data_IF_722208829116
#
_entry.id   IF_722208829116
#
_cell.length_a   1.000
_cell.length_b   1.000
_cell.length_c   1.000
_cell.angle_alpha   90.00
_cell.angle_beta   90.00
_cell.angle_gamma   90.00
#
_symmetry.space_group_name_H-M   'P 1'
#
loop_
_entity.id
_entity.type
_entity.pdbx_description
1 polymer ?
#
# COMPACT_ATOMS: atom_id res chain seq x y z
N UNK A 1 -32.06 -3.47 5.83
CA UNK A 1 -31.12 -4.80 6.74
C UNK A 1 -29.58 -4.10 6.80
N UNK A 2 -29.68 -3.98 8.25
CA UNK A 2 -28.47 -3.51 8.92
C UNK A 2 -27.55 -4.82 8.32
N UNK A 3 -25.55 -4.72 9.16
CA UNK A 3 -25.17 -5.49 8.53
C UNK A 3 -24.90 -6.20 9.79
N UNK A 4 -24.61 -7.73 10.02
CA UNK A 4 -24.34 -8.09 10.98
C UNK A 4 -22.74 -9.27 10.83
N UNK A 5 -22.09 -9.28 11.89
CA UNK A 5 -21.06 -9.99 12.00
C UNK A 5 -20.47 -11.31 13.16
N UNK A 6 -21.08 -11.98 12.62
CA UNK A 6 -20.82 -13.47 13.46
C UNK A 6 -18.86 -14.04 13.37
N UNK A 7 -18.59 -13.56 14.77
CA UNK A 7 -17.03 -13.81 14.39
C UNK A 7 -16.71 -15.24 15.39
N UNK A 8 -16.17 -16.11 14.72
CA UNK A 8 -16.32 -17.73 15.44
C UNK A 8 -14.62 -18.28 15.52
N UNK A 9 -14.78 -19.03 16.58
CA UNK A 9 -13.26 -19.23 17.37
C UNK A 9 -13.45 -21.02 17.27
N UNK A 10 -12.42 -21.70 17.15
CA UNK A 10 -12.23 -23.38 16.86
C UNK A 10 -12.16 -24.07 18.10
N UNK A 11 -13.20 -24.85 18.21
CA UNK A 11 -13.64 -25.82 19.64
C UNK A 11 -12.78 -26.78 19.35
N UNK A 12 -12.98 -27.36 18.05
CA UNK A 12 -12.66 -28.72 17.57
C UNK A 12 -11.25 -28.86 17.01
N UNK A 13 -10.86 -30.03 16.44
CA UNK A 13 -9.11 -29.99 15.60
C UNK A 13 -9.72 -30.25 14.21
N UNK A 14 -8.61 -29.38 13.54
CA UNK A 14 -8.88 -29.30 12.00
C UNK A 14 -9.64 -30.54 11.06
N UNK A 15 -9.14 -31.66 12.05
CA UNK A 15 -9.59 -32.46 10.97
C UNK A 15 -11.18 -32.97 11.01
N UNK A 16 -11.77 -32.36 12.12
CA UNK A 16 -13.40 -32.05 12.69
C UNK A 16 -13.92 -31.26 11.72
N UNK A 17 -13.18 -30.53 12.23
CA UNK A 17 -13.67 -28.73 11.52
C UNK A 17 -13.86 -28.87 10.09
N UNK A 18 -12.90 -29.27 9.39
CA UNK A 18 -13.15 -29.38 7.26
C UNK A 18 -14.24 -30.54 6.95
N UNK A 19 -14.51 -31.16 8.10
CA UNK A 19 -15.48 -32.28 7.20
C UNK A 19 -16.80 -31.73 7.67
N UNK A 20 -17.43 -30.52 8.36
CA UNK A 20 -18.44 -29.82 8.11
C UNK A 20 -18.74 -28.31 7.48
N UNK A 21 -16.94 -27.95 6.80
CA UNK A 21 -17.48 -26.82 5.71
C UNK A 21 -17.65 -26.68 4.80
N UNK A 22 -18.04 -27.94 3.69
CA UNK A 22 -18.78 -28.05 2.82
C UNK A 22 -20.07 -27.94 2.64
N UNK A 23 -20.26 -27.91 3.64
CA UNK A 23 -21.94 -28.06 4.32
C UNK A 23 -22.03 -26.08 4.82
N UNK A 24 -21.36 -25.70 5.65
CA UNK A 24 -21.34 -24.21 5.55
C UNK A 24 -21.27 -23.50 4.51
N UNK A 25 -20.24 -23.80 3.65
CA UNK A 25 -20.24 -23.34 1.84
C UNK A 25 -21.42 -23.37 1.15
N UNK A 26 -21.95 -24.50 1.63
CA UNK A 26 -23.51 -24.42 0.83
C UNK A 26 -24.54 -23.68 1.56
N UNK A 27 -24.48 -23.55 2.57
CA UNK A 27 -25.18 -23.14 3.64
C UNK A 27 -24.87 -21.19 3.14
N UNK A 28 -23.83 -20.67 3.58
CA UNK A 28 -23.28 -19.39 2.99
C UNK A 28 -23.79 -19.00 1.74
N UNK A 29 -24.00 -19.81 0.14
CA UNK A 29 -23.86 -19.74 -0.89
C UNK A 29 -25.80 -19.88 -0.87
N UNK A 30 -26.61 -20.45 0.05
CA UNK A 30 -27.92 -20.65 0.28
C UNK A 30 -28.21 -19.12 0.44
N UNK A 31 -27.46 -18.40 1.75
CA UNK A 31 -27.93 -17.08 2.49
C UNK A 31 -27.91 -16.29 0.73
N UNK A 32 -27.23 -16.33 0.54
CA UNK A 32 -26.63 -15.08 -1.07
C UNK A 32 -28.15 -15.65 -1.82
N UNK A 33 -28.32 -16.25 -2.02
CA UNK A 33 -29.49 -16.58 -3.24
C UNK A 33 -31.18 -16.15 -2.68
N UNK A 34 -30.75 -16.55 -1.58
CA UNK A 34 -32.02 -15.93 -0.49
C UNK A 34 -32.00 -14.00 -0.11
N UNK A 35 -31.26 -13.54 -0.59
CA UNK A 35 -31.05 -12.31 -0.55
C UNK A 35 -30.17 -11.13 0.68
N UNK A 36 -29.37 -12.39 1.44
CA UNK A 36 -28.95 -11.88 3.09
C UNK A 36 -27.48 -11.17 2.67
N UNK A 37 -26.61 -11.26 1.28
CA UNK A 37 -25.56 -10.22 0.87
C UNK A 37 -24.52 -10.92 2.00
N UNK A 38 -24.23 -12.03 2.04
CA UNK A 38 -22.94 -13.28 2.73
C UNK A 38 -21.89 -13.28 2.13
N UNK A 39 -20.93 -13.07 3.40
CA UNK A 39 -19.67 -13.43 2.84
C UNK A 39 -18.80 -14.31 4.38
N UNK A 40 -17.55 -15.19 4.01
CA UNK A 40 -17.55 -15.80 5.00
C UNK A 40 -15.90 -15.62 4.73
N UNK A 41 -14.74 -15.57 5.67
CA UNK A 41 -13.36 -15.83 5.80
C UNK A 41 -12.67 -16.18 6.77
N UNK A 42 -11.48 -16.83 6.69
CA UNK A 42 -10.75 -17.56 6.98
C UNK A 42 -9.99 -17.13 8.29
N UNK A 43 -9.80 -16.68 9.62
CA UNK A 43 -8.97 -15.82 10.07
C UNK A 43 -8.02 -16.98 11.37
N UNK A 44 -6.62 -17.27 10.23
CA UNK A 44 -5.57 -18.21 10.94
C UNK A 44 -5.20 -17.98 12.02
N UNK A 45 -4.78 -16.73 12.62
CA UNK A 45 -4.14 -16.48 14.18
C UNK A 45 -4.96 -17.07 15.08
N UNK A 46 -6.11 -17.28 15.07
CA UNK A 46 -6.84 -18.05 16.16
C UNK A 46 -7.80 -18.72 15.90
N UNK A 47 -7.03 -19.64 15.28
CA UNK A 47 -8.19 -20.78 14.41
C UNK A 47 -9.29 -21.00 14.28
N UNK A 48 -10.09 -19.46 13.86
CA UNK A 48 -11.69 -19.56 13.55
C UNK A 48 -11.72 -18.68 12.44
N UNK A 49 -13.55 -18.37 12.27
CA UNK A 49 -13.53 -17.72 11.02
C UNK A 49 -14.29 -16.16 11.29
N UNK A 50 -14.69 -15.63 10.31
CA UNK A 50 -15.82 -14.74 10.19
C UNK A 50 -17.21 -14.88 9.14
N UNK A 51 -18.60 -14.70 9.60
CA UNK A 51 -19.38 -14.55 8.76
C UNK A 51 -20.04 -13.02 8.84
N UNK A 52 -20.08 -12.46 7.73
CA UNK A 52 -20.63 -11.18 7.85
C UNK A 52 -21.34 -11.14 6.78
N UNK A 53 -23.33 -10.31 6.85
CA UNK A 53 -24.25 -10.70 6.23
C UNK A 53 -25.08 -10.07 6.44
N UNK A 54 -26.54 -9.39 5.54
CA UNK A 54 -27.27 -8.79 6.06
C UNK A 54 -28.85 -9.45 6.91
N UNK A 55 -29.21 -9.06 7.86
CA UNK A 55 -30.54 -9.55 7.84
C UNK A 55 -31.40 -7.98 8.21
N UNK A 56 -32.81 -8.12 8.36
CA UNK A 56 -33.98 -7.20 8.47
C UNK A 56 -33.69 -7.09 10.42
N UNK A 57 -33.13 -7.81 10.72
CA UNK A 57 -32.97 -7.93 12.75
C UNK A 57 -32.54 -8.42 13.27
N UNK A 58 -31.82 -8.23 14.91
CA UNK A 58 -31.03 -9.14 15.51
C UNK A 58 -31.66 -10.28 15.65
N UNK A 59 -32.89 -10.90 15.70
CA UNK A 59 -33.52 -12.04 16.09
C UNK A 59 -33.65 -12.55 14.44
N UNK A 60 -33.31 -12.24 13.24
CA UNK A 60 -33.55 -13.09 11.61
C UNK A 60 -31.69 -13.38 11.87
N UNK A 61 -30.71 -12.82 12.48
CA UNK A 61 -29.54 -12.62 12.34
C UNK A 61 -29.18 -14.09 13.68
N UNK A 62 -29.71 -13.80 14.50
CA UNK A 62 -29.46 -15.23 15.28
C UNK A 62 -30.37 -16.21 14.73
N UNK A 63 -31.22 -16.32 14.07
CA UNK A 63 -31.44 -17.68 13.24
C UNK A 63 -30.40 -18.34 12.67
N UNK A 64 -29.95 -17.58 11.58
CA UNK A 64 -29.21 -17.42 10.76
C UNK A 64 -27.94 -17.72 11.19
N UNK A 65 -27.21 -17.30 12.10
CA UNK A 65 -26.40 -18.21 12.78
C UNK A 65 -26.50 -19.13 13.29
N UNK A 66 -28.01 -19.33 14.47
CA UNK A 66 -27.88 -21.06 14.62
C UNK A 66 -28.03 -22.23 13.81
N UNK A 67 -28.49 -21.81 12.39
CA UNK A 67 -28.75 -22.48 11.52
C UNK A 67 -27.45 -23.15 10.43
N UNK A 68 -26.30 -22.29 11.14
CA UNK A 68 -25.38 -22.27 10.33
C UNK A 68 -24.87 -24.09 10.92
N UNK A 69 -24.05 -24.82 9.85
CA UNK A 69 -23.69 -25.83 10.09
C UNK A 69 -22.64 -26.29 11.48
N UNK A 70 -21.76 -25.19 11.43
CA UNK A 70 -20.31 -24.90 12.01
C UNK A 70 -20.78 -25.05 13.38
N UNK A 71 -22.18 -24.58 13.98
CA UNK A 71 -22.47 -24.06 15.28
C UNK A 71 -23.52 -25.05 15.35
N UNK A 72 -24.52 -25.71 14.58
CA UNK A 72 -24.70 -27.24 14.87
C UNK A 72 -24.33 -28.30 15.69
N UNK A 73 -23.54 -28.39 14.50
CA UNK A 73 -22.30 -29.41 15.25
C UNK A 73 -21.06 -29.24 16.06
N UNK A 74 -21.24 -28.18 17.04
CA UNK A 74 -20.54 -27.52 17.96
C UNK A 74 -18.90 -27.04 17.33
N UNK A 75 -18.76 -27.51 16.53
CA UNK A 75 -17.38 -26.83 15.76
C UNK A 75 -16.51 -25.81 15.88
N UNK A 76 -17.54 -24.17 16.50
CA UNK A 76 -17.39 -23.38 16.84
C UNK A 76 -18.32 -22.70 18.04
N UNK A 77 -16.90 -21.69 18.72
CA UNK A 77 -17.62 -20.65 19.45
C UNK A 77 -17.93 -19.24 18.95
N UNK A 78 -18.86 -18.84 18.84
CA UNK A 78 -19.37 -17.58 18.39
C UNK A 78 -19.80 -16.40 19.22
N UNK A 79 -19.61 -14.65 18.86
CA UNK A 79 -20.02 -13.93 19.17
C UNK A 79 -20.86 -13.31 17.87
N UNK A 80 -22.03 -12.99 18.46
CA UNK A 80 -22.85 -12.12 16.66
C UNK A 80 -22.92 -10.29 17.33
N UNK A 81 -22.16 -9.88 16.57
CA UNK A 81 -22.53 -8.57 16.68
C UNK A 81 -23.15 -7.85 15.75
N UNK A 82 -24.00 -6.54 16.05
CA UNK A 82 -24.73 -6.24 15.07
C UNK A 82 -23.73 -4.84 14.50
N UNK A 83 -23.04 -5.11 13.40
CA UNK A 83 -22.58 -3.48 12.59
C UNK A 83 -23.11 -2.48 12.12
N UNK A 84 -23.00 -2.07 13.42
CA UNK A 84 -23.65 -0.20 13.14
C UNK A 84 -22.12 -0.22 12.55
N UNK A 85 -21.95 -0.31 11.45
CA UNK A 85 -21.00 0.74 10.54
C UNK A 85 -21.58 1.48 9.97
N UNK A 86 -21.11 3.11 10.10
CA UNK A 86 -21.63 4.34 10.45
C UNK A 86 -22.38 4.35 9.17
N UNK A 87 -23.73 5.28 9.34
CA UNK A 87 -24.67 5.42 8.54
C UNK A 87 -23.91 5.91 7.23
N UNK A 88 -24.92 6.04 5.91
CA UNK A 88 -24.31 6.52 4.24
C UNK A 88 -24.45 7.97 4.84
N UNK A 89 -23.28 8.21 5.75
CA UNK A 89 -22.37 9.63 5.84
C UNK A 89 -21.63 9.30 4.84
N UNK A 90 -21.62 9.59 3.38
CA UNK A 90 -20.45 10.27 2.86
C UNK A 90 -19.67 10.50 3.44
N UNK A 91 -18.58 9.74 3.92
CA UNK A 91 -17.36 9.84 4.97
C UNK A 91 -16.61 11.12 4.02
N UNK A 92 -16.17 12.16 3.97
CA UNK A 92 -15.92 13.55 3.59
C UNK A 92 -14.33 12.65 3.83
N UNK A 93 -13.81 12.42 2.06
CA UNK A 93 -12.71 12.07 1.56
C UNK A 93 -11.92 12.14 3.05
N UNK A 94 -11.39 10.93 3.98
CA UNK A 94 -10.85 11.33 4.90
C UNK A 94 -9.75 12.71 4.87
N UNK A 95 -9.92 13.69 5.63
CA UNK A 95 -9.09 14.71 4.99
C UNK A 95 -8.10 13.93 5.99
N UNK A 96 -6.79 13.70 5.34
CA UNK A 96 -5.81 12.80 6.01
C UNK A 96 -4.70 14.19 6.20
N UNK A 97 -4.91 14.89 7.76
CA UNK A 97 -4.13 15.81 8.11
C UNK A 97 -2.85 14.43 8.51
N UNK A 98 -2.64 13.60 7.89
CA UNK A 98 -1.73 12.54 8.43
C UNK A 98 -0.47 12.75 7.60
N UNK A 99 0.77 13.43 8.36
CA UNK A 99 1.73 13.50 7.81
C UNK A 99 2.28 12.71 7.10
N UNK A 100 3.33 13.62 6.25
CA UNK A 100 3.96 12.50 5.08
C UNK A 100 5.01 11.88 5.64
N UNK A 101 4.77 11.03 5.54
CA UNK A 101 6.05 9.87 6.10
C UNK A 101 7.06 9.31 5.14
N UNK A 102 8.04 9.66 5.04
CA UNK A 102 9.23 9.25 3.74
C UNK A 102 9.74 8.16 4.12
N UNK A 103 10.12 7.18 3.26
CA UNK A 103 10.00 5.70 3.36
C UNK A 103 11.95 5.98 2.92
N UNK A 104 12.00 6.37 2.32
CA UNK A 104 13.40 6.19 1.33
C UNK A 104 13.79 8.04 0.62
N UNK A 105 14.96 8.36 0.67
CA UNK A 105 15.41 10.09 0.41
C UNK A 105 16.71 9.71 -0.53
N UNK A 106 16.13 9.86 -1.83
CA UNK A 106 17.27 9.89 -2.60
C UNK A 106 18.23 10.81 -2.49
N UNK A 107 18.92 10.97 -1.70
CA UNK A 107 20.17 12.34 -1.25
C UNK A 107 21.19 12.64 -2.56
N UNK A 108 21.79 11.52 -3.18
CA UNK A 108 22.29 11.17 -4.44
C UNK A 108 21.74 12.23 -5.73
N UNK A 109 20.37 11.66 -5.87
CA UNK A 109 19.67 12.40 -6.88
C UNK A 109 19.57 13.95 -7.07
N UNK A 110 19.91 14.85 -6.09
CA UNK A 110 20.00 15.99 -5.49
C UNK A 110 21.17 16.54 -5.54
N UNK A 111 22.11 15.85 -5.17
CA UNK A 111 23.65 15.81 -5.30
C UNK A 111 23.98 16.13 -6.96
N UNK A 112 23.29 14.91 -7.57
CA UNK A 112 23.81 14.92 -9.17
C UNK A 112 23.04 15.75 -10.30
N UNK A 113 21.90 16.02 -9.87
CA UNK A 113 21.04 16.69 -11.07
C UNK A 113 20.63 17.78 -10.46
N UNK A 114 20.65 19.04 -10.80
CA UNK A 114 19.42 20.16 -10.63
C UNK A 114 18.23 19.66 -11.17
N UNK A 115 17.17 19.98 -9.98
CA UNK A 115 15.90 19.31 -9.88
C UNK A 115 15.32 20.96 -10.36
N UNK A 116 14.43 20.97 -11.85
CA UNK A 116 13.78 21.82 -12.40
C UNK A 116 11.84 21.92 -11.48
N UNK A 117 11.72 20.96 -11.66
CA UNK A 117 10.19 20.19 -11.22
C UNK A 117 10.06 18.93 -10.62
N UNK A 118 8.81 18.73 -9.71
CA UNK A 118 8.72 17.79 -9.20
C UNK A 118 6.66 17.52 -9.25
N UNK A 119 7.07 16.05 -9.35
CA UNK A 119 5.28 15.71 -9.28
C UNK A 119 4.94 14.29 -8.32
N UNK A 120 4.03 14.05 -8.24
CA UNK A 120 3.86 13.14 -7.02
C UNK A 120 3.06 12.05 -8.21
N UNK A 121 3.83 10.73 -7.90
CA UNK A 121 3.20 9.64 -8.54
C UNK A 121 2.45 8.49 -7.55
N UNK A 122 1.46 7.90 -8.09
CA UNK A 122 1.39 6.45 -7.76
C UNK A 122 2.53 5.43 -8.16
N UNK A 123 2.30 3.99 -7.47
CA UNK A 123 3.20 3.25 -8.32
C UNK A 123 2.45 1.70 -8.17
N UNK A 124 2.38 1.16 -9.42
CA UNK A 124 1.77 -0.33 -9.09
C UNK A 124 2.56 -1.16 -8.56
N UNK A 125 2.38 -1.54 -7.49
CA UNK A 125 3.31 -2.72 -6.43
C UNK A 125 2.29 -3.67 -6.31
N UNK A 126 3.03 -4.96 -5.93
CA UNK A 126 3.00 -6.17 -5.20
C UNK A 126 2.63 -6.06 -3.62
N UNK A 127 2.16 -7.38 -3.61
CA UNK A 127 1.52 -7.11 -2.04
C UNK A 127 2.88 -7.17 -0.78
N UNK A 128 4.21 -8.17 -1.74
CA UNK A 128 5.31 -8.57 -1.23
C UNK A 128 6.06 -7.04 -1.11
N UNK A 129 6.23 -6.02 -2.07
CA UNK A 129 7.06 -4.94 -2.41
C UNK A 129 6.30 -3.91 -1.22
N UNK A 130 4.75 -3.97 -1.18
CA UNK A 130 4.39 -3.25 -0.11
C UNK A 130 4.67 -3.50 1.02
N UNK A 131 4.74 -4.67 1.53
CA UNK A 131 5.85 -5.21 3.16
C UNK A 131 7.04 -4.86 2.88
N UNK A 132 7.85 -4.92 1.71
CA UNK A 132 9.30 -4.42 2.09
C UNK A 132 9.34 -2.71 2.18
N UNK A 133 8.72 -2.48 1.21
CA UNK A 133 8.61 -0.52 1.59
C UNK A 133 8.29 -0.10 2.76
N UNK A 134 7.17 -0.68 3.53
CA UNK A 134 7.08 -0.08 4.39
C UNK A 134 7.71 -0.50 5.80
N UNK A 135 8.66 -1.52 5.73
CA UNK A 135 9.90 -2.14 6.46
C UNK A 135 11.22 -1.00 5.86
N UNK A 136 10.62 0.00 5.15
CA UNK A 136 12.22 0.70 4.63
C UNK A 136 12.86 -0.16 3.81
N UNK A 137 12.60 -1.43 3.28
CA UNK A 137 13.75 -2.07 2.62
C UNK A 137 13.56 -1.35 1.30
N UNK A 138 14.10 -0.66 0.76
CA UNK A 138 13.87 0.45 -0.84
C UNK A 138 15.19 1.16 -1.04
N UNK A 139 15.73 1.17 -1.97
CA UNK A 139 16.99 2.14 -2.62
C UNK A 139 16.27 2.55 -3.60
N UNK A 140 16.27 4.12 -4.09
CA UNK A 140 16.21 4.67 -5.45
C UNK A 140 17.39 5.23 -5.94
N UNK A 141 18.72 4.31 -5.01
CA UNK A 141 20.06 5.15 -6.37
C UNK A 141 20.02 3.83 -7.26
N UNK A 142 20.68 4.94 -8.38
CA UNK A 142 20.41 4.90 -9.54
C UNK A 142 19.55 4.56 -10.31
N UNK A 143 17.87 4.76 -9.78
CA UNK A 143 16.96 4.53 -10.24
C UNK A 143 16.61 5.74 -11.25
N UNK A 144 15.31 5.72 -12.62
CA UNK A 144 15.09 6.52 -13.15
C UNK A 144 13.85 5.94 -14.00
N UNK A 145 13.24 7.29 -14.12
CA UNK A 145 11.64 7.13 -14.88
C UNK A 145 11.77 7.04 -16.51
N UNK A 146 11.10 6.40 -17.32
CA UNK A 146 11.33 6.30 -18.86
C UNK A 146 9.32 6.31 -19.04
N UNK A 147 9.57 7.23 -20.22
CA UNK A 147 8.15 7.21 -20.51
C UNK A 147 8.40 6.76 -21.93
N UNK A 148 7.31 5.06 -22.21
CA UNK A 148 7.06 4.20 -22.69
C UNK A 148 6.07 4.07 -23.02
N UNK A 149 5.29 4.43 -24.11
CA UNK A 149 4.10 3.72 -25.22
C UNK A 149 3.21 4.54 -24.14
N UNK A 150 3.37 6.11 -24.24
CA UNK A 150 2.43 6.63 -23.44
C UNK A 150 2.48 6.55 -21.64
N UNK A 151 3.16 5.70 -21.15
CA UNK A 151 3.49 5.21 -19.98
C UNK A 151 4.40 5.27 -18.97
N UNK A 152 4.75 5.79 -18.03
CA UNK A 152 5.63 6.43 -17.24
C UNK A 152 5.58 4.90 -16.16
N UNK A 153 7.15 4.54 -16.89
CA UNK A 153 7.52 3.28 -16.01
C UNK A 153 9.13 3.94 -15.05
N UNK A 154 9.29 3.48 -13.79
CA UNK A 154 9.96 3.22 -12.71
C UNK A 154 11.25 2.00 -13.16
N UNK A 155 12.44 2.44 -13.08
CA UNK A 155 13.52 1.86 -13.69
C UNK A 155 14.62 1.43 -12.73
N UNK A 156 15.38 0.18 -12.52
CA UNK A 156 16.32 0.31 -12.01
C UNK A 156 16.14 0.51 -10.25
N UNK A 157 15.30 0.44 -9.81
CA UNK A 157 14.89 0.84 -8.13
C UNK A 157 15.12 -0.06 -7.82
N UNK A 158 15.91 -0.52 -6.24
CA UNK A 158 15.66 -1.84 -5.59
C UNK A 158 14.84 -1.74 -4.49
N UNK A 159 13.92 -2.59 -4.43
CA UNK A 159 13.31 -3.22 -3.44
C UNK A 159 13.67 -4.48 -2.85
N UNK A 160 13.85 -4.44 -1.84
CA UNK A 160 14.46 -6.09 -1.30
C UNK A 160 13.29 -6.87 -1.36
N UNK A 161 13.73 -7.82 -1.56
CA UNK A 161 12.40 -9.35 -1.78
C UNK A 161 12.05 -9.47 0.08
N UNK A 162 10.80 -9.63 -0.01
CA UNK A 162 10.48 -9.78 1.71
C UNK A 162 10.36 -11.60 2.44
N UNK A 163 11.41 -11.32 3.74
CA UNK A 163 11.90 -12.21 3.56
C UNK A 163 11.38 -13.44 4.28
N UNK A 164 9.92 -13.29 4.74
CA UNK A 164 8.70 -13.85 4.95
C UNK A 164 7.83 -14.28 3.98
N UNK A 165 7.57 -13.90 2.92
CA UNK A 165 7.21 -14.43 1.88
C UNK A 165 8.08 -15.56 1.07
N UNK A 166 7.10 -16.87 0.61
CA UNK A 166 7.58 -17.67 -0.16
C UNK A 166 8.21 -17.25 -0.86
N UNK A 167 9.50 -17.70 -1.76
CA UNK A 167 10.64 -17.08 -2.31
C UNK A 167 9.53 -17.29 -4.13
N UNK A 168 8.56 -18.29 -4.34
CA UNK A 168 7.74 -18.75 -5.24
C UNK A 168 6.96 -17.32 -5.55
N UNK A 169 6.66 -17.08 -4.38
CA UNK A 169 5.63 -15.78 -4.65
C UNK A 169 6.72 -14.57 -4.36
N UNK A 170 7.75 -14.22 -4.74
CA UNK A 170 8.58 -13.32 -4.17
C UNK A 170 8.57 -12.46 -5.75
N UNK A 171 8.61 -10.64 -5.60
CA UNK A 171 9.33 -9.97 -6.53
C UNK A 171 10.38 -10.06 -6.62
N UNK A 172 11.09 -9.68 -8.44
CA UNK A 172 12.05 -9.49 -8.54
C UNK A 172 12.40 -8.26 -8.13
N UNK A 173 13.96 -8.18 -7.78
CA UNK A 173 13.94 -6.55 -6.79
C UNK A 173 14.27 -5.43 -7.67
N UNK A 174 14.30 -5.46 -8.61
CA UNK A 174 14.67 -4.13 -10.02
C UNK A 174 13.49 -4.53 -10.79
N UNK A 175 12.51 -4.99 -10.91
CA UNK A 175 11.33 -5.04 -11.91
C UNK A 175 10.93 -3.61 -12.21
N UNK A 176 11.07 -3.43 -13.34
CA UNK A 176 9.94 -2.14 -13.87
C UNK A 176 9.06 -2.39 -13.13
N UNK A 177 8.24 -1.04 -12.57
CA UNK A 177 7.11 -0.39 -12.08
C UNK A 177 6.73 0.88 -13.06
N UNK A 178 5.44 0.14 -13.22
CA UNK A 178 4.72 1.70 -13.75
C UNK A 178 4.04 2.32 -13.12
N UNK A 179 4.02 3.66 -13.44
CA UNK A 179 3.72 5.45 -12.45
C UNK A 179 2.27 5.16 -12.71
N UNK A 180 1.99 5.48 -11.72
CA UNK A 180 0.35 6.16 -12.15
C UNK A 180 -0.38 7.60 -11.94
N UNK A 181 -0.30 8.53 -12.65
CA UNK A 181 -0.33 9.80 -13.13
C UNK A 181 -1.21 10.10 -13.93
N UNK A 182 -1.74 11.72 -14.17
CA UNK A 182 -2.59 11.81 -14.91
C UNK A 182 -2.31 12.12 -16.60
N UNK A 183 -2.80 11.29 -17.74
CA UNK A 183 -2.46 11.58 -19.02
C UNK A 183 -2.15 12.83 -19.42
N UNK A 184 -2.93 14.00 -19.20
CA UNK A 184 -2.17 15.04 -19.17
C UNK A 184 -0.66 15.86 -18.86
N UNK A 185 -0.43 15.06 -17.68
CA UNK A 185 0.94 14.77 -16.94
C UNK A 185 2.02 14.96 -17.47
N UNK A 186 1.36 13.01 -18.27
CA UNK A 186 2.56 12.10 -18.81
C UNK A 186 2.57 13.20 -20.15
N UNK A 187 1.70 13.86 -21.26
CA UNK A 187 2.29 14.17 -22.30
C UNK A 187 2.72 15.53 -22.18
N UNK A 188 2.86 16.55 -21.22
CA UNK A 188 3.68 17.01 -20.47
C UNK A 188 5.46 17.00 -21.01
N UNK A 189 5.46 15.92 -19.81
CA UNK A 189 6.65 15.46 -19.43
C UNK A 189 7.84 15.11 -20.96
N UNK A 190 6.37 14.01 -21.90
CA UNK A 190 7.31 13.67 -23.29
C UNK A 190 8.11 14.94 -24.08
N UNK A 191 7.43 16.05 -23.99
CA UNK A 191 8.01 17.28 -24.90
C UNK A 191 8.95 17.80 -23.79
N UNK A 192 8.89 17.53 -22.38
CA UNK A 192 10.31 17.48 -22.01
C UNK A 192 11.32 17.43 -21.82
N UNK A 193 11.25 15.81 -21.98
CA UNK A 193 11.83 14.52 -21.51
C UNK A 193 13.07 14.65 -22.88
N UNK A 194 12.24 14.82 -24.25
CA UNK A 194 12.90 14.87 -25.23
C UNK A 194 13.60 16.30 -25.62
N UNK A 195 13.37 17.43 -24.81
CA UNK A 195 14.69 18.51 -24.66
C UNK A 195 15.92 17.92 -24.04
N UNK A 196 17.24 18.15 -25.35
CA UNK A 196 18.02 17.39 -24.85
C UNK A 196 18.64 17.93 -23.20
N UNK A 197 19.31 16.61 -22.73
CA UNK A 197 19.64 17.09 -21.42
C UNK A 197 18.83 16.91 -20.08
N UNK A 198 17.39 16.60 -20.39
CA UNK A 198 16.64 16.31 -19.79
C UNK A 198 16.20 15.24 -19.18
N UNK A 199 16.13 14.58 -17.30
CA UNK A 199 16.06 13.52 -17.35
C UNK A 199 14.76 13.41 -16.36
N UNK A 200 13.76 12.21 -16.13
CA UNK A 200 13.54 11.71 -14.62
C UNK A 200 13.98 11.33 -13.88
N UNK A 201 13.66 11.50 -12.95
CA UNK A 201 14.66 11.04 -11.27
C UNK A 201 13.83 10.78 -10.45
N UNK A 202 13.47 9.34 -9.73
CA UNK A 202 12.70 9.50 -8.64
C UNK A 202 13.50 9.93 -7.28
N UNK A 203 13.16 11.40 -6.63
CA UNK A 203 13.64 12.03 -5.47
C UNK A 203 13.17 11.22 -3.82
N UNK A 204 11.97 10.82 -3.82
CA UNK A 204 11.67 10.01 -2.30
C UNK A 204 10.88 9.36 -2.76
N UNK A 205 10.28 7.88 -1.39
CA UNK A 205 9.12 7.42 -1.73
C UNK A 205 8.40 7.74 -0.31
N UNK A 206 7.10 7.96 -0.63
CA UNK A 206 6.71 8.05 0.89
C UNK A 206 5.14 7.68 1.18
N UNK A 207 4.87 7.75 2.39
CA UNK A 207 3.29 7.26 2.77
C UNK A 207 2.60 8.66 2.48
N UNK A 208 1.15 8.35 2.20
CA UNK A 208 0.78 9.58 2.37
C UNK A 208 -1.06 9.08 2.14
N UNK A 209 -1.86 9.05 3.36
CA UNK A 209 -3.06 8.48 3.43
C UNK A 209 -3.16 6.86 3.02
N UNK A 210 -2.20 6.07 3.65
CA UNK A 210 -1.68 4.96 3.44
C UNK A 210 -1.41 4.44 2.59
N UNK A 211 -1.40 5.20 1.25
CA UNK A 211 -0.84 4.55 0.02
C UNK A 211 0.78 5.32 0.01
N UNK A 212 1.28 4.36 -0.81
CA UNK A 212 2.76 4.26 -1.23
C UNK A 212 2.70 5.35 -2.39
N UNK A 213 3.81 6.45 -2.09
CA UNK A 213 3.75 7.32 -3.30
C UNK A 213 5.33 7.63 -3.69
N UNK A 214 5.29 7.78 -5.11
CA UNK A 214 6.85 8.36 -5.58
C UNK A 214 7.00 9.81 -6.11
N UNK A 215 7.88 10.70 -5.25
CA UNK A 215 8.21 12.01 -5.94
C UNK A 215 9.37 11.77 -7.04
N UNK A 216 8.36 12.40 -8.33
CA UNK A 216 9.41 12.47 -9.74
C UNK A 216 10.15 13.71 -9.76
N UNK A 217 11.47 14.10 -10.44
CA UNK A 217 11.72 14.99 -10.61
C UNK A 217 12.12 15.50 -12.26
N UNK A 218 11.47 15.94 -13.17
CA UNK A 218 12.53 16.26 -14.02
C UNK A 218 13.72 17.48 -13.71
N UNK A 219 14.81 16.72 -13.83
CA UNK A 219 15.77 17.06 -13.30
C UNK A 219 17.02 17.20 -15.19
N UNK A 220 18.16 18.29 -14.46
CA UNK A 220 19.08 18.24 -15.51
C UNK A 220 20.61 17.86 -15.14
N UNK A 221 21.60 16.70 -15.51
CA UNK A 221 22.73 16.70 -14.81
C UNK A 221 23.63 17.94 -14.65
N UNK A 222 23.96 18.08 -13.32
CA UNK A 222 24.79 19.48 -13.26
C UNK A 222 26.41 18.96 -13.70
N UNK A 223 26.48 20.19 -13.59
CA UNK A 223 28.05 20.39 -14.55
C UNK A 223 29.32 20.18 -13.34
N UNK A 224 30.50 19.59 -13.72
CA UNK A 224 31.34 19.18 -12.45
C UNK A 224 32.26 20.70 -11.45
N UNK A 225 31.93 21.48 -12.62
CA UNK A 225 31.67 23.43 -12.08
C UNK A 225 30.75 23.69 -11.02
N UNK A 226 29.50 23.07 -11.11
CA UNK A 226 28.46 23.61 -10.47
C UNK A 226 28.30 22.58 -9.30
N UNK A 227 29.37 21.46 -9.10
CA UNK A 227 29.13 20.42 -8.19
C UNK A 227 30.12 20.78 -7.30
N UNK A 228 31.56 21.34 -7.73
CA UNK A 228 32.10 21.97 -6.56
C UNK A 228 31.52 23.05 -5.85
N UNK A 229 31.34 24.13 -6.72
CA UNK A 229 30.75 25.84 -5.95
C UNK A 229 29.66 24.60 -4.96
N UNK A 230 28.40 24.04 -5.31
CA UNK A 230 27.58 23.66 -4.29
C UNK A 230 28.23 22.50 -3.01
N UNK A 231 29.34 22.37 -3.40
CA UNK A 231 30.19 21.80 -1.68
C UNK A 231 30.90 22.96 -1.09
N UNK A 232 31.56 23.62 -1.55
CA UNK A 232 32.00 24.93 -1.16
C UNK A 232 31.13 25.75 -0.35
N UNK A 233 30.20 25.72 -1.03
CA UNK A 233 29.07 26.66 -0.81
C UNK A 233 28.45 25.85 1.10
N UNK A 234 28.02 24.63 1.18
CA UNK A 234 27.59 23.71 2.25
C UNK A 234 28.69 23.41 2.84
N UNK A 235 30.13 23.18 2.83
CA UNK A 235 31.05 23.33 3.48
C UNK A 235 30.91 24.38 4.31
N UNK A 236 31.28 25.99 3.76
CA UNK A 236 31.28 27.24 4.57
C UNK A 236 29.39 27.73 5.79
N UNK A 237 28.71 27.17 5.27
CA UNK A 237 27.66 27.17 5.59
C UNK A 237 27.50 26.08 7.08
N UNK A 238 28.63 25.31 6.78
CA UNK A 238 28.79 23.87 8.31
C UNK A 238 29.33 24.53 9.07
N UNK A 239 30.37 25.39 8.72
CA UNK A 239 31.60 26.39 9.09
C UNK A 239 30.88 27.02 9.72
N UNK A 240 30.14 27.88 8.98
CA UNK A 240 29.47 28.96 10.27
C UNK A 240 28.41 29.09 11.33
N UNK A 241 27.85 27.82 10.88
CA UNK A 241 26.52 27.16 11.97
C UNK A 241 27.59 26.18 12.96
N UNK A 242 28.72 25.73 12.86
CA UNK A 242 29.26 25.14 13.93
C UNK A 242 29.91 26.96 15.03
N UNK A 243 30.67 27.57 13.77
CA UNK A 243 30.97 28.99 14.84
C UNK A 243 29.87 29.60 15.59
N UNK A 244 28.76 29.57 15.21
CA UNK A 244 27.78 30.21 16.03
C UNK A 244 27.17 29.26 17.00
N UNK A 245 26.74 27.94 16.90
CA UNK A 245 26.69 26.87 18.08
C UNK A 245 27.41 26.55 19.02
N UNK A 246 29.07 26.71 18.86
CA UNK A 246 30.23 27.03 19.78
C UNK A 246 30.07 27.87 21.14
N UNK A 247 29.21 28.85 20.44
CA UNK A 247 29.51 30.39 21.28
C UNK A 247 28.39 29.82 22.50
N UNK A 248 27.57 28.95 22.59
CA UNK A 248 26.43 28.93 23.32
C UNK A 248 26.48 27.68 24.63
#
# INVERSE_FOLDING_TARGET
MPWFVKIERGRVDKATFDQHVPAHIAYVKDLIRQGHAAKTGYWAEYGGGMLIFRADSMEEARQIVAADPLIQHHCVDYELHEWRGGGEEEKPMAQDNQGVKVVSDNRQARHQYEILETFEAGIELLGSEVKSIRQGKVNLRDGYAQIKDGELWLQNVHISPHTMTNKAYNHEAKRPRRLLMHRDEIRKLIGKVEQKGLTLVPLKIYLKGGWIKVSIALARGKKLHDKREALKRKQEKRETDRALSGRG
#
